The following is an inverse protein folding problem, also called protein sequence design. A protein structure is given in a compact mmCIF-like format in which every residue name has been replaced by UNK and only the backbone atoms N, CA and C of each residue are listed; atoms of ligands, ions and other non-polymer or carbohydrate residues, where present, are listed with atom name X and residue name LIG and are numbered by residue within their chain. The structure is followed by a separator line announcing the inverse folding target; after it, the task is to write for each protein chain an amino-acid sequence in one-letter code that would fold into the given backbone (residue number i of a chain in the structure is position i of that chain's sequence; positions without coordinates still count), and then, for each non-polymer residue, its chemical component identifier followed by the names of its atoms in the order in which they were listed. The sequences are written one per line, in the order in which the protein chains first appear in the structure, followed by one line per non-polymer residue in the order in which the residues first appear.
data_IF_095392079193
#
_entry.id   IF_095392079193
#
_cell.length_a   1.000
_cell.length_b   1.000
_cell.length_c   1.000
_cell.angle_alpha   90.00
_cell.angle_beta   90.00
_cell.angle_gamma   90.00
#
_symmetry.space_group_name_H-M   'P 1'
#
loop_
_entity.id
_entity.type
_entity.pdbx_description
1 polymer ?
#
# COMPACT_ATOMS: atom_id res chain seq x y z
N UNK A 1 14.71 11.48 -8.76
CA UNK A 1 13.75 11.99 -7.75
C UNK A 1 12.55 11.10 -7.95
N UNK A 2 12.38 9.60 -6.97
CA UNK A 2 11.14 9.26 -7.23
C UNK A 2 10.25 9.85 -6.78
N UNK A 3 9.57 10.60 -7.16
CA UNK A 3 8.44 11.38 -6.50
C UNK A 3 7.19 10.37 -5.34
N UNK A 4 7.51 11.01 -4.03
CA UNK A 4 6.17 9.74 -3.43
C UNK A 4 4.96 9.65 -3.30
N UNK A 5 4.24 10.74 -4.03
CA UNK A 5 2.90 10.52 -4.66
C UNK A 5 2.92 9.52 -6.02
N UNK A 6 3.58 9.25 -7.20
CA UNK A 6 3.67 8.49 -7.89
C UNK A 6 3.72 7.21 -7.79
N UNK A 7 4.62 6.93 -6.73
CA UNK A 7 4.53 5.80 -5.86
C UNK A 7 3.20 5.20 -5.00
N UNK A 8 3.13 6.04 -4.49
CA UNK A 8 1.23 5.74 -3.99
C UNK A 8 0.45 5.86 -5.22
N UNK A 9 0.26 6.17 -6.37
CA UNK A 9 -0.98 6.02 -7.29
C UNK A 9 -0.62 4.18 -7.60
N UNK A 10 0.90 3.95 -8.09
CA UNK A 10 1.14 2.56 -8.43
C UNK A 10 0.62 1.47 -7.44
N UNK A 11 0.98 1.98 -6.24
CA UNK A 11 0.33 1.20 -5.50
C UNK A 11 -1.12 0.90 -5.54
N UNK A 12 -1.75 1.67 -5.38
CA UNK A 12 -2.83 1.92 -5.30
C UNK A 12 -3.94 1.14 -6.77
N UNK A 13 -3.12 1.57 -7.19
CA UNK A 13 -3.32 0.85 -9.19
C UNK A 13 -3.10 -0.76 -8.60
N UNK A 14 -2.09 -1.31 -8.48
CA UNK A 14 -2.00 -3.03 -8.15
C UNK A 14 -2.99 -3.61 -7.68
N UNK A 15 -3.26 -2.51 -6.03
CA UNK A 15 -4.37 -3.08 -5.76
C UNK A 15 -5.55 -3.35 -5.77
N UNK A 16 -6.25 -2.53 -6.74
CA UNK A 16 -7.11 -2.70 -7.24
C UNK A 16 -6.88 -3.90 -8.90
N UNK A 17 -5.90 -3.92 -8.68
CA UNK A 17 -5.97 -5.21 -9.91
C UNK A 17 -5.58 -6.27 -9.15
N UNK A 18 -5.60 -6.99 -8.06
CA UNK A 18 -5.85 -7.49 -6.83
C UNK A 18 -7.13 -8.19 -6.22
N UNK A 19 -8.13 -7.04 -6.67
CA UNK A 19 -9.48 -7.14 -5.93
C UNK A 19 -10.13 -6.32 -7.03
N UNK A 20 -10.64 -7.25 -7.44
CA UNK A 20 -11.78 -7.51 -8.76
C UNK A 20 -12.67 -7.55 -8.43
N UNK A 21 -13.31 -8.65 -7.50
CA UNK A 21 -14.75 -8.94 -6.79
C UNK A 21 -14.67 -8.93 -5.39
N UNK A 22 -15.76 -8.32 -5.06
CA UNK A 22 -16.02 -8.29 -3.73
C UNK A 22 -15.31 -9.40 -2.83
N UNK A 23 -15.30 -10.74 -3.30
CA UNK A 23 -15.14 -11.92 -2.57
C UNK A 23 -13.57 -12.25 -2.63
N UNK A 24 -13.11 -11.55 -3.29
CA UNK A 24 -11.62 -11.79 -3.33
C UNK A 24 -10.41 -11.48 -2.62
N UNK A 25 -9.80 -11.93 -1.81
CA UNK A 25 -8.74 -11.96 -1.04
C UNK A 25 -7.68 -12.17 -1.26
N UNK A 26 -6.64 -10.87 -0.98
CA UNK A 26 -5.04 -11.06 -1.32
C UNK A 26 -4.66 -10.04 -0.38
N UNK A 27 -3.16 -10.28 -0.28
CA UNK A 27 -2.02 -10.07 0.67
C UNK A 27 -1.14 -9.16 -0.57
N UNK A 28 -0.80 -8.44 0.21
CA UNK A 28 -0.08 -7.34 -0.48
C UNK A 28 1.49 -6.98 0.35
N UNK A 29 2.41 -7.24 0.02
CA UNK A 29 3.65 -7.01 0.84
C UNK A 29 4.66 -6.47 0.38
N UNK A 30 4.85 -4.98 1.18
CA UNK A 30 6.37 -4.20 1.05
C UNK A 30 7.12 -4.37 1.86
N UNK A 31 8.32 -4.64 1.01
CA UNK A 31 9.69 -4.94 0.95
C UNK A 31 10.24 -3.73 1.69
N UNK A 32 9.44 -2.88 2.19
CA UNK A 32 10.61 -1.37 2.29
C UNK A 32 9.83 -0.62 3.72
N UNK A 33 10.68 -0.64 4.85
CA UNK A 33 10.91 0.17 6.34
C UNK A 33 10.99 1.31 6.13
N UNK A 34 10.56 1.66 4.93
CA UNK A 34 10.30 3.74 5.12
C UNK A 34 8.56 3.96 4.87
N UNK A 35 7.86 2.61 4.27
CA UNK A 35 7.03 2.88 4.74
C UNK A 35 5.91 3.40 6.04
N UNK A 36 6.15 2.62 7.28
CA UNK A 36 6.61 2.70 8.53
C UNK A 36 7.31 3.72 8.99
N UNK A 37 8.13 3.82 8.56
CA UNK A 37 9.34 4.86 8.83
C UNK A 37 9.29 6.18 8.98
N UNK A 38 8.75 6.58 7.92
CA UNK A 38 8.45 8.09 7.11
C UNK A 38 7.23 8.45 7.10
N UNK A 39 6.94 9.80 7.76
CA UNK A 39 5.61 10.69 7.44
C UNK A 39 4.75 10.61 5.85
N UNK A 40 5.42 10.20 4.93
CA UNK A 40 4.91 10.17 3.80
C UNK A 40 4.54 8.28 3.86
N UNK A 41 4.98 7.44 3.94
CA UNK A 41 4.31 5.99 3.89
C UNK A 41 3.02 5.65 5.30
N UNK A 42 2.84 6.96 6.13
CA UNK A 42 1.85 6.56 6.33
C UNK A 42 0.50 7.73 5.58
N UNK A 43 0.94 8.59 5.06
CA UNK A 43 -0.17 8.97 3.59
C UNK A 43 0.13 8.05 3.03
N UNK A 44 0.61 7.40 2.49
CA UNK A 44 0.65 6.00 1.49
C UNK A 44 -0.55 5.17 1.79
N UNK A 45 -0.58 4.17 3.50
CA UNK A 45 -1.20 3.32 3.32
C UNK A 45 -2.68 3.78 3.94
N UNK A 46 -2.61 5.59 4.27
CA UNK A 46 -4.28 5.88 4.80
C UNK A 46 -4.60 6.33 3.26
N UNK A 47 -3.94 6.02 1.90
CA UNK A 47 -4.82 6.43 0.53
C UNK A 47 -5.31 4.95 0.46
N UNK A 48 -4.58 3.87 0.49
CA UNK A 48 -5.52 2.49 0.68
C UNK A 48 -6.22 2.18 1.20
N UNK A 49 -7.37 1.32 0.58
CA UNK A 49 -8.18 1.22 1.09
C UNK A 49 -8.48 0.20 2.51
N UNK A 50 -9.04 0.41 3.90
CA UNK A 50 -9.15 -0.09 5.08
C UNK A 50 -8.42 -1.33 5.11
N UNK A 51 -7.43 -2.21 4.45
CA UNK A 51 -7.05 -3.14 5.05
C UNK A 51 -6.54 -3.65 6.14
N UNK A 52 -6.63 -4.89 6.43
CA UNK A 52 -5.52 -5.22 7.75
C UNK A 52 -4.16 -5.02 7.35
N UNK A 53 -3.57 -4.53 8.40
CA UNK A 53 -2.02 -4.19 8.62
C UNK A 53 -1.03 -5.05 9.15
N UNK A 54 -0.43 -6.20 8.11
CA UNK A 54 0.54 -6.55 9.60
C UNK A 54 1.93 -5.81 9.56
N UNK A 55 2.70 -5.95 10.73
CA UNK A 55 3.84 -5.47 10.70
C UNK A 55 4.78 -6.33 11.19
N UNK A 56 5.44 -7.32 9.98
CA UNK A 56 6.54 -8.24 10.77
C UNK A 56 7.81 -7.49 10.64
N UNK A 57 8.45 -7.55 11.91
CA UNK A 57 9.30 -7.34 12.85
C UNK A 57 11.01 -7.72 11.79
#
# INVERSE_FOLDING_TARGET
TLSVPDTSKKLVQACGRLLRNEMDEGVITLLDKRVVTKRYGKQLLDSLPPFSRVFEK
#
